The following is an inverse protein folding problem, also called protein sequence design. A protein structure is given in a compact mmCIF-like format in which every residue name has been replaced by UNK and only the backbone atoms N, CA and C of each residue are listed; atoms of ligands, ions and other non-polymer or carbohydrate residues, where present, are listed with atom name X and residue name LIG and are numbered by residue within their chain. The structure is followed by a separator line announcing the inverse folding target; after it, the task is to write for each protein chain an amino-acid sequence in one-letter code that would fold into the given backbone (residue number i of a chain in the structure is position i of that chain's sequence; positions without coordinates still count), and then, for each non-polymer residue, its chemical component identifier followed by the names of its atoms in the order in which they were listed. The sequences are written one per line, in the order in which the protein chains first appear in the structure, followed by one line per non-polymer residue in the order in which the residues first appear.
data_IF_261322875729
#
_entry.id   IF_261322875729
#
_cell.length_a   1.000
_cell.length_b   1.000
_cell.length_c   1.000
_cell.angle_alpha   90.00
_cell.angle_beta   90.00
_cell.angle_gamma   90.00
#
_symmetry.space_group_name_H-M   'P 1'
#
loop_
_entity.id
_entity.type
_entity.pdbx_description
1 polymer ?
#
# COMPACT_ATOMS: atom_id res chain seq x y z
N UNK A 1 -13.86 -32.21 -15.53
CA UNK A 1 -13.27 -31.75 -14.30
C UNK A 1 -11.94 -31.36 -15.24
N UNK A 2 -11.79 -30.19 -15.32
CA UNK A 2 -10.60 -29.89 -16.04
C UNK A 2 -10.05 -28.65 -14.85
N UNK A 3 -9.46 -28.50 -14.06
CA UNK A 3 -8.88 -27.18 -13.75
C UNK A 3 -8.27 -26.31 -14.30
N UNK A 4 -9.04 -25.37 -15.10
CA UNK A 4 -8.08 -23.95 -15.97
C UNK A 4 -6.94 -23.51 -14.73
N UNK A 5 -5.62 -23.74 -15.35
CA UNK A 5 -4.56 -23.30 -14.60
C UNK A 5 -4.91 -21.58 -14.91
N UNK A 6 -5.14 -20.42 -14.19
CA UNK A 6 -5.24 -18.91 -14.03
C UNK A 6 -4.15 -18.60 -14.32
N UNK A 7 -3.93 -18.18 -15.43
CA UNK A 7 -2.16 -17.84 -15.97
C UNK A 7 -1.97 -16.59 -14.70
N UNK A 8 -0.45 -16.76 -14.12
CA UNK A 8 -0.09 -16.38 -13.32
C UNK A 8 0.62 -14.91 -14.63
N UNK A 9 0.29 -13.78 -14.01
CA UNK A 9 0.95 -12.59 -15.20
C UNK A 9 1.85 -12.13 -14.44
N UNK A 10 3.43 -12.65 -15.25
CA UNK A 10 4.47 -12.06 -14.53
C UNK A 10 5.16 -10.79 -15.45
N UNK A 11 5.06 -9.67 -15.31
CA UNK A 11 5.49 -8.85 -15.64
C UNK A 11 6.99 -8.42 -15.39
N UNK A 12 7.43 -8.34 -16.45
CA UNK A 12 9.00 -8.07 -16.84
C UNK A 12 9.80 -6.97 -17.11
N UNK A 13 10.44 -6.12 -16.28
CA UNK A 13 10.60 -4.90 -16.47
C UNK A 13 11.83 -4.48 -17.06
N UNK A 14 12.30 -3.44 -18.20
CA UNK A 14 13.44 -4.14 -18.28
C UNK A 14 13.80 -1.85 -18.51
N UNK A 15 14.57 -1.78 -18.12
CA UNK A 15 15.26 -0.56 -18.21
C UNK A 15 15.93 -0.21 -19.50
N UNK A 16 15.52 1.27 -20.80
CA UNK A 16 16.09 1.46 -21.64
C UNK A 16 16.59 2.98 -21.26
N UNK A 17 17.60 2.74 -21.00
CA UNK A 17 18.36 4.88 -21.46
C UNK A 17 18.88 4.75 -22.51
N UNK A 18 17.76 5.27 -23.14
CA UNK A 18 18.28 5.75 -24.36
C UNK A 18 19.39 7.42 -23.57
N UNK A 19 19.99 7.35 -24.10
CA UNK A 19 20.86 8.83 -23.99
C UNK A 19 20.25 9.86 -25.12
N UNK A 20 19.35 10.97 -24.94
CA UNK A 20 18.94 11.92 -25.79
C UNK A 20 19.99 12.59 -25.74
N UNK A 21 20.36 12.84 -27.08
CA UNK A 21 21.71 13.66 -27.12
C UNK A 21 20.86 14.41 -28.25
N UNK A 22 20.70 15.72 -28.00
CA UNK A 22 20.22 16.97 -28.53
C UNK A 22 21.00 17.55 -29.94
N UNK A 23 21.23 17.63 -30.69
CA UNK A 23 21.69 17.99 -32.00
C UNK A 23 21.62 19.77 -31.69
N UNK A 24 22.28 20.53 -31.89
CA UNK A 24 22.38 21.77 -33.08
C UNK A 24 23.90 22.21 -33.52
N UNK A 25 24.32 21.91 -34.04
CA UNK A 25 25.72 23.05 -34.87
C UNK A 25 25.33 22.64 -36.17
N UNK A 26 24.69 23.58 -37.20
CA UNK A 26 24.92 23.59 -38.71
C UNK A 26 25.79 24.62 -39.45
N UNK A 27 26.67 24.77 -40.41
CA UNK A 27 27.60 25.05 -40.76
C UNK A 27 28.34 26.09 -40.58
N UNK A 28 30.29 25.81 -41.08
CA UNK A 28 30.75 26.67 -41.79
C UNK A 28 31.68 25.99 -42.26
N UNK A 29 32.05 26.44 -44.13
CA UNK A 29 32.68 25.71 -44.76
C UNK A 29 33.87 26.30 -45.00
N UNK A 30 35.17 25.56 -45.02
CA UNK A 30 35.94 26.18 -46.10
C UNK A 30 37.14 25.01 -46.59
N UNK A 31 37.10 24.76 -47.89
CA UNK A 31 38.13 23.45 -48.59
C UNK A 31 39.16 24.28 -48.15
N UNK A 32 40.09 22.78 -47.62
CA UNK A 32 41.57 22.69 -47.47
C UNK A 32 41.87 21.25 -47.51
N UNK A 33 42.05 20.52 -49.05
CA UNK A 33 42.76 19.43 -49.25
C UNK A 33 44.04 19.20 -48.84
N UNK A 34 43.95 17.92 -47.92
CA UNK A 34 45.44 17.40 -46.82
C UNK A 34 44.64 16.17 -47.44
N UNK A 35 46.09 15.39 -48.07
CA UNK A 35 46.18 14.25 -47.94
C UNK A 35 46.44 13.16 -46.98
N UNK A 36 45.33 12.43 -46.70
CA UNK A 36 45.78 11.73 -45.82
C UNK A 36 45.46 10.49 -46.32
N UNK A 37 46.59 10.05 -45.73
CA UNK A 37 46.71 8.08 -45.48
C UNK A 37 44.94 7.55 -45.09
N UNK A 38 44.40 7.14 -45.98
CA UNK A 38 43.72 6.44 -45.43
C UNK A 38 43.71 5.39 -44.38
N UNK A 39 43.92 5.59 -42.82
CA UNK A 39 44.02 4.21 -41.51
C UNK A 39 43.13 3.16 -41.92
N UNK A 40 42.97 1.98 -42.43
CA UNK A 40 42.16 1.19 -42.47
C UNK A 40 41.33 1.20 -40.70
N UNK A 41 39.67 1.13 -40.96
CA UNK A 41 38.98 1.20 -39.73
C UNK A 41 39.17 0.08 -38.90
N UNK A 42 39.98 0.58 -37.95
CA UNK A 42 39.69 -0.34 -36.77
C UNK A 42 38.66 -0.78 -36.53
N UNK A 43 38.61 -2.49 -36.51
CA UNK A 43 37.31 -3.07 -36.06
C UNK A 43 36.78 -2.74 -34.66
N UNK A 44 36.01 -2.42 -34.80
CA UNK A 44 34.97 -1.77 -33.79
C UNK A 44 35.15 -3.08 -32.79
N UNK A 45 35.60 -2.95 -31.33
CA UNK A 45 35.53 -3.74 -30.18
C UNK A 45 33.56 -3.61 -29.63
N UNK A 46 33.02 -4.92 -29.88
CA UNK A 46 31.76 -5.02 -29.68
C UNK A 46 31.70 -4.72 -28.56
N UNK A 47 31.49 -4.17 -27.41
CA UNK A 47 31.33 -4.47 -26.01
C UNK A 47 30.12 -5.62 -25.65
N UNK A 48 30.36 -6.72 -25.03
CA UNK A 48 29.85 -7.88 -25.09
C UNK A 48 28.38 -7.24 -24.81
N UNK A 49 27.26 -7.26 -24.89
CA UNK A 49 25.56 -6.97 -24.20
C UNK A 49 25.45 -6.70 -22.97
N UNK A 50 25.40 -5.54 -22.57
CA UNK A 50 25.25 -5.45 -21.10
C UNK A 50 23.93 -5.43 -20.50
N UNK A 51 24.05 -7.03 -19.77
CA UNK A 51 22.97 -7.87 -18.94
C UNK A 51 22.11 -6.57 -18.44
N UNK A 52 20.98 -6.37 -19.05
CA UNK A 52 19.66 -5.68 -18.51
C UNK A 52 19.54 -6.24 -17.23
N UNK A 53 19.53 -5.77 -15.84
CA UNK A 53 18.75 -5.77 -14.86
C UNK A 53 17.19 -5.69 -14.90
N UNK A 54 16.82 -6.76 -14.11
CA UNK A 54 15.35 -6.81 -14.11
C UNK A 54 15.14 -7.44 -12.47
N UNK A 55 13.90 -6.59 -12.56
CA UNK A 55 13.06 -7.01 -11.47
C UNK A 55 11.70 -7.70 -11.23
N UNK A 56 11.31 -8.85 -11.28
CA UNK A 56 10.06 -9.64 -11.22
C UNK A 56 8.78 -8.62 -10.08
N UNK A 57 7.79 -8.55 -10.80
CA UNK A 57 6.42 -8.10 -9.81
C UNK A 57 5.38 -9.29 -10.19
N UNK A 58 4.99 -9.79 -8.91
CA UNK A 58 4.04 -11.31 -9.12
C UNK A 58 2.83 -10.57 -8.17
N UNK A 59 1.94 -10.40 -8.69
CA UNK A 59 0.52 -10.33 -8.18
C UNK A 59 -0.02 -11.49 -7.78
N UNK A 60 -0.22 -11.88 -6.43
CA UNK A 60 -0.70 -12.62 -5.91
C UNK A 60 -2.22 -12.53 -5.29
N UNK A 61 -2.41 -11.20 -5.66
CA UNK A 61 -4.12 -11.39 -4.94
C UNK A 61 -4.15 -9.58 -5.73
N UNK A 62 -5.39 -9.23 -5.41
CA UNK A 62 -5.63 -7.45 -5.67
C UNK A 62 -5.50 -7.36 -7.23
N UNK A 63 -5.32 -8.08 -8.02
CA UNK A 63 -5.22 -7.61 -9.70
C UNK A 63 -6.79 -8.16 -10.44
N UNK A 64 -7.43 -6.79 -10.67
CA UNK A 64 -8.65 -7.04 -11.52
C UNK A 64 -9.59 -7.33 -10.33
N UNK A 65 -9.26 -7.22 -9.25
CA UNK A 65 -10.78 -7.75 -7.87
C UNK A 65 -10.37 -6.70 -6.90
N UNK A 66 -10.67 -6.61 -5.89
CA UNK A 66 -11.00 -5.61 -4.42
C UNK A 66 -10.64 -6.51 -3.62
N UNK A 67 -9.83 -6.57 -2.70
CA UNK A 67 -9.40 -7.56 -1.70
C UNK A 67 -8.27 -8.72 -1.87
N UNK A 68 -7.27 -9.13 -1.34
CA UNK A 68 -6.53 -10.33 -1.18
C UNK A 68 -5.22 -9.55 -1.71
N UNK A 69 -4.93 -7.82 -1.44
CA UNK A 69 -3.64 -7.43 -1.67
C UNK A 69 -2.96 -8.19 -1.36
N UNK A 70 -1.80 -8.47 -2.24
CA UNK A 70 -0.88 -9.41 -1.97
C UNK A 70 0.37 -9.04 -3.35
N UNK A 71 1.59 -8.57 -3.33
CA UNK A 71 2.49 -8.49 -3.78
C UNK A 71 3.84 -8.66 -3.82
N UNK A 72 4.49 -9.56 -4.73
CA UNK A 72 5.71 -10.27 -4.85
C UNK A 72 6.65 -9.51 -5.93
N UNK A 73 7.76 -8.70 -4.76
CA UNK A 73 8.64 -8.38 -5.66
C UNK A 73 10.22 -8.82 -5.51
N UNK A 74 10.20 -9.40 -6.52
CA UNK A 74 11.80 -10.40 -6.98
C UNK A 74 12.74 -9.73 -7.55
N UNK A 75 14.08 -9.84 -7.03
CA UNK A 75 15.58 -9.21 -7.74
C UNK A 75 16.58 -10.38 -7.14
N UNK A 76 17.14 -10.61 -8.13
CA UNK A 76 17.72 -12.36 -8.11
C UNK A 76 17.54 -13.16 -7.09
N UNK A 77 18.51 -13.15 -5.43
CA UNK A 77 18.18 -13.92 -4.41
C UNK A 77 17.01 -13.82 -3.51
N UNK A 78 16.54 -12.07 -3.82
CA UNK A 78 15.68 -11.72 -2.85
C UNK A 78 14.56 -10.94 -3.15
N UNK A 79 14.04 -11.26 -2.38
CA UNK A 79 11.94 -11.60 -2.45
C UNK A 79 11.82 -9.99 -1.39
N UNK A 80 10.94 -9.79 -1.30
CA UNK A 80 10.03 -9.25 -0.15
C UNK A 80 8.23 -9.14 -0.52
N UNK A 81 7.43 -8.98 0.19
CA UNK A 81 6.14 -8.47 0.11
C UNK A 81 5.47 -7.72 0.39
N UNK A 82 4.77 -7.61 -0.30
CA UNK A 82 4.06 -5.92 0.06
C UNK A 82 2.05 -6.09 0.30
N UNK A 83 1.98 -6.40 1.26
CA UNK A 83 0.29 -6.57 2.05
C UNK A 83 0.37 -8.20 2.30
N UNK A 84 -0.54 -8.61 2.63
CA UNK A 84 -1.04 -9.74 2.81
C UNK A 84 -2.60 -9.87 3.19
N UNK A 85 -3.34 -9.12 2.47
CA UNK A 85 -4.86 -9.35 2.69
C UNK A 85 -5.45 -10.52 2.33
N UNK A 86 -6.86 -10.64 2.50
CA UNK A 86 -8.19 -11.55 2.94
C UNK A 86 -9.11 -10.61 1.50
N UNK A 87 -9.75 -11.52 1.39
CA UNK A 87 -11.39 -11.29 0.70
C UNK A 87 -12.52 -11.34 0.82
N UNK A 88 -13.82 -11.04 1.07
CA UNK A 88 -14.41 -12.17 1.71
C UNK A 88 -15.05 -12.71 0.51
N UNK A 89 -16.28 -14.20 0.66
CA UNK A 89 -16.34 -14.30 -0.09
C UNK A 89 -17.43 -14.07 -0.97
N UNK A 90 -17.89 -14.15 -2.03
CA UNK A 90 -19.07 -13.73 -2.78
C UNK A 90 -20.38 -15.03 -2.49
N UNK A 91 -22.14 -14.61 -3.00
CA UNK A 91 -22.77 -15.48 -2.87
C UNK A 91 -22.48 -16.87 -3.79
N UNK A 92 -21.50 -16.81 -4.58
CA UNK A 92 -21.04 -17.90 -5.28
C UNK A 92 -19.98 -18.94 -4.51
N UNK A 93 -19.76 -18.69 -3.50
CA UNK A 93 -19.21 -19.42 -2.67
C UNK A 93 -19.68 -19.83 -1.28
N UNK A 94 -20.96 -20.77 -0.99
CA UNK A 94 -21.74 -21.11 0.08
C UNK A 94 -20.83 -21.74 0.85
N UNK A 95 -20.70 -21.62 2.06
CA UNK A 95 -20.01 -22.43 3.06
C UNK A 95 -18.39 -21.39 2.98
N UNK A 96 -17.98 -20.56 2.24
CA UNK A 96 -16.63 -20.21 2.43
C UNK A 96 -16.64 -19.05 3.30
N UNK A 97 -15.73 -19.00 4.65
CA UNK A 97 -15.81 -17.62 5.69
C UNK A 97 -14.70 -16.53 4.93
N UNK A 98 -13.81 -16.89 4.16
CA UNK A 98 -12.92 -15.80 3.81
C UNK A 98 -12.06 -16.58 2.34
N UNK A 99 -11.49 -15.24 1.79
CA UNK A 99 -10.42 -15.67 0.58
C UNK A 99 -9.29 -15.14 0.71
N UNK A 100 -8.10 -16.04 0.73
CA UNK A 100 -6.83 -15.56 0.61
C UNK A 100 -5.85 -15.93 -0.14
N UNK A 101 -4.49 -15.27 -0.60
CA UNK A 101 -4.03 -15.41 -1.34
C UNK A 101 -3.53 -16.64 -1.63
N UNK A 102 -2.77 -17.21 -2.84
CA UNK A 102 -2.29 -18.69 -2.81
C UNK A 102 -0.74 -18.49 -2.46
N UNK A 103 -0.40 -19.30 -1.60
CA UNK A 103 1.01 -18.54 -0.28
C UNK A 103 1.96 -19.72 -0.87
N UNK A 104 1.88 -20.72 -1.96
CA UNK A 104 2.97 -21.75 -2.58
C UNK A 104 3.66 -21.10 -3.00
N UNK A 105 3.72 -20.07 -4.09
CA UNK A 105 5.30 -19.71 -4.35
C UNK A 105 5.92 -19.10 -3.36
N UNK A 106 5.61 -18.20 -2.11
CA UNK A 106 6.39 -17.65 -1.41
C UNK A 106 6.82 -19.21 -0.24
N UNK A 107 6.17 -19.91 -0.25
CA UNK A 107 6.54 -21.17 1.25
C UNK A 107 7.56 -21.79 0.37
N UNK A 108 7.54 -21.98 -1.04
CA UNK A 108 8.42 -22.70 -2.13
C UNK A 108 10.14 -21.90 -2.23
N UNK A 109 9.88 -20.43 -1.58
CA UNK A 109 11.51 -19.62 -1.70
C UNK A 109 11.00 -19.00 -0.22
N UNK A 110 10.92 -19.27 0.56
CA UNK A 110 10.87 -19.05 2.00
C UNK A 110 12.29 -18.60 2.48
N UNK A 111 13.51 -19.03 2.23
CA UNK A 111 14.93 -18.38 2.39
C UNK A 111 14.78 -17.44 1.75
N UNK A 112 14.51 -16.60 0.62
CA UNK A 112 14.29 -15.80 -0.42
C UNK A 112 13.86 -14.40 0.36
N UNK A 113 12.78 -14.64 0.91
CA UNK A 113 11.63 -13.95 1.42
C UNK A 113 12.29 -13.06 2.72
N UNK A 114 12.56 -11.69 2.43
CA UNK A 114 13.12 -10.71 3.59
C UNK A 114 12.02 -10.08 4.63
N UNK A 115 11.24 -10.57 4.19
CA UNK A 115 9.97 -9.58 5.02
C UNK A 115 8.66 -9.47 4.24
N UNK A 116 7.50 -8.70 5.16
CA UNK A 116 6.35 -8.37 4.31
C UNK A 116 6.39 -7.00 5.07
N UNK A 117 6.07 -5.80 3.92
CA UNK A 117 5.53 -4.55 4.34
C UNK A 117 4.04 -4.65 4.40
N UNK A 118 3.53 -3.94 5.62
CA UNK A 118 2.19 -3.59 5.26
C UNK A 118 1.70 -1.69 4.89
N UNK A 119 1.27 -1.77 4.14
CA UNK A 119 0.80 -0.46 3.47
C UNK A 119 -0.12 0.20 4.32
N UNK A 120 -1.18 -0.42 5.16
CA UNK A 120 -2.08 -0.01 5.97
C UNK A 120 -3.15 -1.55 6.70
N UNK A 121 -3.44 -0.59 7.81
CA UNK A 121 -4.60 -1.72 8.17
C UNK A 121 -5.97 -2.41 8.31
N UNK A 122 -6.25 -1.89 6.95
CA UNK A 122 -7.78 -2.75 6.39
C UNK A 122 -7.40 -4.65 6.37
N UNK A 123 -8.41 -4.65 6.04
CA UNK A 123 -8.54 -6.26 6.06
C UNK A 123 -8.27 -7.02 4.81
N UNK A 124 -8.11 -6.48 4.05
CA UNK A 124 -8.30 -6.55 2.54
C UNK A 124 -6.26 -6.70 2.20
N UNK A 125 -5.84 -5.80 3.09
CA UNK A 125 -4.03 -6.08 3.09
C UNK A 125 -3.62 -6.33 4.40
N UNK A 126 -4.17 -6.80 5.59
CA UNK A 126 -3.54 -7.91 6.51
C UNK A 126 -4.66 -8.88 6.91
N UNK A 127 -5.30 -9.19 6.49
CA UNK A 127 -6.16 -10.17 6.90
C UNK A 127 -5.55 -11.44 6.60
N UNK A 128 -5.19 -11.78 5.27
CA UNK A 128 -4.56 -12.51 5.10
C UNK A 128 -3.07 -13.14 6.02
N UNK A 129 -2.30 -12.26 6.59
CA UNK A 129 -1.18 -12.62 7.22
C UNK A 129 -0.94 -13.78 8.17
N UNK A 130 -2.12 -13.37 8.90
CA UNK A 130 -1.82 -14.74 9.98
C UNK A 130 -1.93 -16.26 9.56
N UNK A 131 -2.47 -16.01 8.29
CA UNK A 131 -2.28 -17.32 7.70
C UNK A 131 -1.26 -17.70 6.54
N UNK A 132 -0.28 -16.61 6.67
CA UNK A 132 0.70 -16.59 6.22
C UNK A 132 2.18 -16.92 7.20
N UNK A 133 2.11 -16.38 7.55
CA UNK A 133 2.75 -16.64 9.25
C UNK A 133 2.87 -17.77 9.65
N UNK A 134 1.42 -18.41 9.74
CA UNK A 134 1.41 -19.90 9.84
C UNK A 134 2.70 -20.57 9.33
N UNK A 135 2.85 -20.57 8.45
CA UNK A 135 3.39 -21.61 7.11
C UNK A 135 4.89 -20.70 7.23
N UNK A 136 5.19 -19.37 7.18
CA UNK A 136 6.61 -18.77 6.89
C UNK A 136 6.96 -17.94 8.01
N UNK A 137 7.68 -17.62 8.98
CA UNK A 137 8.57 -17.08 9.64
C UNK A 137 9.34 -16.09 8.92
N UNK A 138 8.85 -15.01 8.79
CA UNK A 138 9.24 -13.90 8.04
C UNK A 138 8.97 -12.42 8.98
N UNK A 139 10.10 -11.23 9.27
CA UNK A 139 9.38 -10.21 9.72
C UNK A 139 8.56 -9.01 9.10
N UNK A 140 7.68 -8.63 9.94
CA UNK A 140 6.43 -7.63 9.33
C UNK A 140 7.03 -6.21 9.56
N UNK A 141 7.11 -4.89 8.86
CA UNK A 141 7.10 -3.83 8.89
C UNK A 141 5.54 -3.55 8.51
N UNK A 142 5.25 -2.56 9.69
CA UNK A 142 3.88 -1.51 9.50
C UNK A 142 3.88 -0.30 10.33
N UNK A 143 3.11 0.19 9.90
CA UNK A 143 3.29 1.65 10.83
C UNK A 143 2.31 1.23 12.39
N UNK A 144 2.27 2.35 13.35
CA UNK A 144 2.03 1.73 14.64
C UNK A 144 0.83 1.29 14.59
N UNK A 145 -0.59 2.48 14.30
CA UNK A 145 -1.68 1.73 14.13
C UNK A 145 -1.94 0.33 13.47
N UNK A 146 -1.24 0.41 12.00
CA UNK A 146 -1.30 -1.04 11.22
C UNK A 146 -0.39 -2.31 12.41
N UNK A 147 0.44 -2.04 12.88
CA UNK A 147 1.32 -2.84 14.16
C UNK A 147 0.38 -3.31 15.16
N UNK A 148 -0.56 -2.21 15.68
CA UNK A 148 -1.60 -2.33 17.02
C UNK A 148 -2.97 -3.43 16.28
N UNK A 149 -3.29 -3.00 15.64
CA UNK A 149 -4.16 -4.28 14.40
C UNK A 149 -3.88 -5.47 14.43
N UNK A 150 -2.85 -5.55 13.85
CA UNK A 150 -2.13 -7.45 13.62
C UNK A 150 -1.81 -7.87 14.80
N UNK A 151 -1.24 -6.89 15.91
CA UNK A 151 -0.97 -7.95 17.04
C UNK A 151 -1.93 -8.36 17.53
N UNK A 152 -3.57 -7.97 17.62
CA UNK A 152 -4.49 -8.63 18.07
C UNK A 152 -5.04 -10.04 16.93
N UNK A 153 -4.84 -9.78 15.57
CA UNK A 153 -4.88 -10.87 14.79
C UNK A 153 -3.67 -11.64 15.06
N UNK A 154 -2.66 -11.69 15.33
CA UNK A 154 -1.67 -12.97 15.66
C UNK A 154 -2.15 -13.09 16.74
N UNK A 155 -2.47 -12.71 18.23
CA UNK A 155 -3.14 -12.97 19.69
C UNK A 155 -4.39 -14.18 18.87
N UNK A 156 -5.13 -13.76 18.06
CA UNK A 156 -6.37 -14.81 18.23
C UNK A 156 -5.36 -15.84 17.50
N UNK A 157 -5.00 -16.24 16.28
CA UNK A 157 -3.83 -17.09 16.04
C UNK A 157 -3.08 -17.88 17.24
N UNK A 158 -2.64 -17.06 17.71
CA UNK A 158 -1.32 -17.59 19.13
C UNK A 158 0.14 -17.63 18.60
N UNK A 159 0.31 -16.80 17.67
CA UNK A 159 1.48 -15.80 16.47
C UNK A 159 2.15 -15.08 17.30
N UNK A 160 1.31 -13.76 18.07
CA UNK A 160 2.10 -12.81 18.61
C UNK A 160 3.59 -13.09 18.51
N UNK A 161 3.77 -13.74 19.86
CA UNK A 161 5.03 -14.01 20.23
C UNK A 161 6.44 -14.59 19.65
N UNK A 162 5.82 -15.43 18.31
CA UNK A 162 6.24 -16.09 17.63
C UNK A 162 7.03 -14.83 16.09
N UNK A 163 6.07 -14.08 15.54
CA UNK A 163 6.53 -12.96 14.83
C UNK A 163 7.54 -12.20 15.04
N UNK A 164 8.15 -11.56 14.61
CA UNK A 164 8.77 -9.97 14.38
C UNK A 164 8.61 -9.30 14.06
N UNK A 165 7.33 -8.02 14.62
CA UNK A 165 7.03 -6.86 14.28
C UNK A 165 8.12 -5.59 14.20
N UNK A 166 7.92 -4.94 13.47
CA UNK A 166 8.55 -3.94 13.46
C UNK A 166 8.28 -2.71 12.49
N UNK A 167 7.87 -1.31 13.83
CA UNK A 167 7.42 -0.20 13.76
C UNK A 167 8.29 0.48 12.61
N UNK A 168 7.42 1.22 11.95
CA UNK A 168 7.97 2.06 10.37
C UNK A 168 7.30 3.30 10.97
N UNK A 169 7.57 4.49 9.85
CA UNK A 169 6.88 5.50 9.72
C UNK A 169 7.26 6.14 8.03
N UNK A 170 6.17 7.41 8.13
CA UNK A 170 6.99 8.25 6.68
C UNK A 170 8.13 8.51 6.81
N UNK A 171 8.64 8.28 6.07
CA UNK A 171 10.09 9.13 5.69
C UNK A 171 10.90 7.96 6.03
N UNK A 172 11.07 6.80 6.83
CA UNK A 172 11.94 5.51 7.04
C UNK A 172 12.63 5.12 6.07
N UNK A 173 13.71 4.68 6.08
CA UNK A 173 13.98 3.60 4.71
C UNK A 173 14.78 2.21 5.22
N UNK A 174 13.89 1.13 4.73
CA UNK A 174 14.38 -0.08 5.21
C UNK A 174 14.90 -0.92 3.83
N UNK A 175 15.66 -1.78 3.83
CA UNK A 175 16.85 -2.09 3.26
C UNK A 175 16.14 -3.63 3.43
N UNK A 176 15.57 -4.53 2.82
CA UNK A 176 15.39 -5.93 2.63
C UNK A 176 16.12 -6.51 1.20
N UNK A 177 17.31 -6.80 1.63
CA UNK A 177 18.23 -7.86 0.56
C UNK A 177 18.94 -6.51 -0.30
N UNK A 178 18.66 -6.81 -1.76
CA UNK A 178 18.96 -6.16 -2.83
C UNK A 178 17.76 -4.72 -2.83
N UNK A 179 16.80 -4.52 -2.23
CA UNK A 179 15.54 -3.44 -2.07
C UNK A 179 15.89 -2.26 -0.73
N UNK A 180 15.92 -1.35 -1.56
CA UNK A 180 15.83 -0.03 -0.49
C UNK A 180 14.20 0.44 -0.70
N UNK A 181 13.60 0.50 0.68
CA UNK A 181 11.96 0.94 0.41
C UNK A 181 12.05 2.39 1.38
N UNK A 182 11.58 3.04 1.00
CA UNK A 182 11.07 4.87 1.77
C UNK A 182 9.44 4.48 1.71
N UNK A 183 8.68 4.77 2.48
CA UNK A 183 7.74 4.99 3.20
C UNK A 183 7.38 6.67 2.74
N UNK A 184 6.48 6.99 2.29
CA UNK A 184 5.87 7.85 1.47
C UNK A 184 4.09 7.82 2.27
N UNK A 185 3.98 9.08 3.10
CA UNK A 185 2.58 9.25 3.73
C UNK A 185 1.29 9.29 2.47
N UNK A 186 0.22 8.73 2.48
CA UNK A 186 -0.84 9.13 1.51
C UNK A 186 -1.73 9.06 2.39
N UNK A 187 -2.82 9.66 2.12
CA UNK A 187 -4.32 9.83 3.20
C UNK A 187 -5.17 8.84 2.22
N UNK A 188 -5.48 8.07 3.06
CA UNK A 188 -6.76 7.16 3.38
C UNK A 188 -7.78 7.27 4.25
N UNK A 189 -8.99 6.17 4.38
CA UNK A 189 -10.06 6.63 5.30
C UNK A 189 -8.90 5.95 6.84
N UNK A 190 -7.99 5.48 6.66
CA UNK A 190 -7.80 5.01 8.07
C UNK A 190 -5.66 6.08 8.53
N UNK A 191 -5.74 6.16 9.23
CA UNK A 191 -4.67 6.86 9.69
C UNK A 191 -3.34 6.10 9.18
N UNK A 192 -2.58 6.84 9.12
CA UNK A 192 -1.31 6.01 8.98
C UNK A 192 -0.83 4.68 7.38
N UNK A 193 -1.71 4.96 6.64
CA UNK A 193 -1.48 4.78 5.35
C UNK A 193 -0.36 5.40 4.75
N UNK A 194 0.41 4.65 3.99
CA UNK A 194 1.43 4.63 3.59
C UNK A 194 1.97 3.96 2.09
N UNK A 195 2.35 5.10 0.93
CA UNK A 195 2.62 4.30 -0.35
C UNK A 195 4.56 3.64 0.06
N UNK A 196 4.85 3.49 -1.16
CA UNK A 196 6.41 2.85 -0.90
C UNK A 196 7.53 3.72 -2.54
N UNK A 197 8.31 3.65 -1.85
CA UNK A 197 9.13 3.92 -3.03
C UNK A 197 10.47 2.71 -3.04
N UNK A 198 9.83 1.74 -4.38
CA UNK A 198 11.07 1.16 -4.30
C UNK A 198 12.24 1.29 -4.72
N UNK A 199 13.53 1.03 -4.41
CA UNK A 199 14.25 1.33 -5.56
C UNK A 199 15.19 -0.22 -4.96
N UNK A 200 15.43 -0.59 -6.21
CA UNK A 200 16.80 -1.77 -6.61
C UNK A 200 17.77 -1.15 -7.95
N UNK A 201 18.78 -2.20 -7.90
CA UNK A 201 19.20 -2.15 -9.27
C UNK A 201 18.66 -2.40 -10.95
N UNK A 202 17.45 -2.51 -10.65
CA UNK A 202 17.07 -2.41 -11.64
C UNK A 202 16.26 -0.56 -12.14
N UNK A 203 15.99 -0.24 -11.37
CA UNK A 203 15.44 1.34 -11.39
C UNK A 203 14.52 1.21 -9.87
N UNK A 204 13.61 2.22 -10.12
CA UNK A 204 12.65 2.25 -8.79
C UNK A 204 11.46 2.50 -9.41
N UNK A 205 10.50 1.93 -8.11
CA UNK A 205 9.28 1.19 -8.59
C UNK A 205 8.17 2.45 -7.48
N UNK A 206 7.24 2.77 -7.89
CA UNK A 206 6.50 3.44 -6.53
C UNK A 206 5.02 2.50 -6.78
N UNK A 207 4.36 1.65 -5.70
CA UNK A 207 3.60 1.26 -5.08
C UNK A 207 2.86 2.54 -4.06
N UNK A 208 1.90 3.01 -4.44
CA UNK A 208 1.04 3.99 -3.64
C UNK A 208 0.26 3.20 -2.44
N UNK A 209 0.12 1.87 -2.17
CA UNK A 209 -0.95 1.50 -1.42
C UNK A 209 -2.33 2.03 -1.52
N UNK A 210 -3.53 1.79 -1.06
CA UNK A 210 -4.63 3.01 -1.26
C UNK A 210 -4.64 4.02 -0.80
N UNK A 211 -5.03 5.23 -1.79
CA UNK A 211 -4.53 6.52 -1.31
C UNK A 211 -6.02 6.94 -2.05
N UNK A 212 -5.98 8.24 -1.17
CA UNK A 212 -6.94 9.78 -1.94
C UNK A 212 -6.19 10.80 -2.17
N UNK A 213 -6.26 12.23 -3.12
CA UNK A 213 -5.86 13.07 -2.85
C UNK A 213 -6.98 13.85 -1.88
N UNK A 214 -6.97 14.49 -0.43
CA UNK A 214 -7.82 15.05 0.13
C UNK A 214 -6.95 16.44 0.33
N UNK A 215 -7.08 17.52 0.02
CA UNK A 215 -6.34 18.66 0.14
C UNK A 215 -7.18 19.53 1.64
N UNK A 216 -7.61 19.04 2.05
CA UNK A 216 -8.72 19.36 3.68
C UNK A 216 -8.53 18.17 4.27
N UNK A 217 -7.85 16.98 5.03
CA UNK A 217 -7.66 15.47 5.33
C UNK A 217 -8.37 16.45 7.09
N UNK A 218 -9.46 15.23 7.69
CA UNK A 218 -9.52 15.19 8.97
C UNK A 218 -8.12 14.97 10.08
N UNK A 219 -7.23 14.72 9.81
CA UNK A 219 -5.81 14.67 10.52
C UNK A 219 -4.96 15.99 10.65
N UNK A 220 -5.44 16.82 9.61
CA UNK A 220 -4.55 17.53 9.24
C UNK A 220 -2.97 17.65 8.31
N UNK A 221 -2.69 15.71 7.74
CA UNK A 221 -1.78 15.76 7.22
C UNK A 221 -1.84 15.61 5.72
N UNK A 222 -1.56 16.08 4.93
CA UNK A 222 -1.96 15.84 3.77
C UNK A 222 -0.99 14.69 2.83
N UNK A 223 -1.56 14.14 1.81
CA UNK A 223 -0.57 13.01 1.01
C UNK A 223 0.59 13.59 0.50
N UNK A 224 1.94 13.35 1.11
CA UNK A 224 2.82 13.65 0.23
C UNK A 224 3.99 13.56 -0.87
N UNK A 225 2.21 14.63 -2.05
CA UNK A 225 2.86 14.48 -3.40
C UNK A 225 3.94 14.69 -3.63
N UNK A 226 4.92 16.25 -2.90
CA UNK A 226 6.14 16.62 -3.33
C UNK A 226 7.13 15.30 -3.48
N UNK A 227 6.65 14.43 -2.33
CA UNK A 227 7.86 13.34 -2.36
C UNK A 227 7.89 12.21 -3.54
N UNK A 228 6.59 12.30 -3.79
CA UNK A 228 6.33 11.40 -5.43
C UNK A 228 6.50 12.50 -6.82
N UNK A 229 6.36 13.67 -6.96
CA UNK A 229 7.01 13.87 -7.38
C UNK A 229 8.76 14.15 -7.35
N UNK A 230 9.38 14.27 -6.32
CA UNK A 230 10.93 14.28 -6.46
C UNK A 230 11.20 12.90 -6.74
N UNK A 231 10.57 11.98 -6.73
CA UNK A 231 10.62 10.26 -7.42
C UNK A 231 10.72 10.29 -8.89
N UNK A 232 9.39 11.17 -9.19
CA UNK A 232 9.13 10.95 -10.85
C UNK A 232 9.97 11.87 -11.35
N UNK A 233 10.72 12.72 -10.87
CA UNK A 233 11.97 13.54 -11.46
C UNK A 233 13.41 12.97 -11.86
N UNK A 234 13.65 11.84 -10.88
CA UNK A 234 14.81 10.68 -11.02
C UNK A 234 14.38 9.86 -11.69
N UNK A 235 13.08 9.65 -12.32
CA UNK A 235 12.67 8.85 -13.06
C UNK A 235 12.47 7.59 -12.16
N UNK A 236 11.21 7.00 -12.57
CA UNK A 236 10.00 5.76 -12.07
C UNK A 236 10.62 4.31 -13.65
N UNK A 237 10.34 3.17 -12.91
CA UNK A 237 10.86 2.28 -13.75
C UNK A 237 8.78 1.92 -13.99
N UNK A 238 8.09 1.70 -13.11
CA UNK A 238 7.21 1.19 -13.08
C UNK A 238 6.11 2.33 -12.03
N UNK A 239 4.95 2.72 -11.67
CA UNK A 239 3.76 2.70 -11.18
C UNK A 239 2.73 1.68 -11.03
N UNK A 240 2.44 1.60 -10.05
CA UNK A 240 1.77 0.81 -9.26
C UNK A 240 0.61 1.37 -8.56
N UNK A 241 -0.49 1.95 -9.14
CA UNK A 241 -1.80 2.88 -8.62
C UNK A 241 -2.86 2.21 -8.44
N UNK A 242 -2.78 2.33 -6.91
CA UNK A 242 -4.99 2.11 -6.83
C UNK A 242 -5.68 2.71 -7.74
N UNK A 243 -6.27 2.01 -7.99
CA UNK A 243 -7.40 1.97 -9.36
C UNK A 243 -9.12 1.79 -8.92
N UNK A 244 -9.30 1.90 -7.65
CA UNK A 244 -10.35 1.64 -7.29
C UNK A 244 -11.19 3.06 -7.38
N UNK A 245 -12.70 2.44 -8.63
CA UNK A 245 -13.73 3.73 -8.92
C UNK A 245 -13.10 4.66 -10.01
N UNK A 246 -11.73 4.03 -10.74
CA UNK A 246 -10.90 5.01 -11.73
C UNK A 246 -12.15 5.26 -13.06
N UNK A 247 -12.81 3.94 -13.25
CA UNK A 247 -13.61 3.85 -14.11
C UNK A 247 -15.05 4.42 -14.01
N UNK A 248 -15.36 5.18 -12.61
CA UNK A 248 -16.62 6.42 -12.10
C UNK A 248 -16.04 7.83 -12.81
N UNK A 249 -16.77 8.29 -13.25
CA UNK A 249 -16.81 10.16 -13.35
C UNK A 249 -16.77 10.66 -12.08
N UNK A 250 -16.43 11.69 -11.74
CA UNK A 250 -16.59 12.75 -10.40
C UNK A 250 -15.00 12.51 -9.87
N UNK A 251 -15.39 13.00 -8.40
CA UNK A 251 -14.30 12.87 -7.57
C UNK A 251 -15.01 12.57 -6.60
N UNK A 252 -14.33 11.97 -5.56
CA UNK A 252 -14.40 11.48 -4.07
C UNK A 252 -14.34 13.09 -3.22
N UNK A 253 -15.12 13.36 -1.97
CA UNK A 253 -15.22 14.33 -1.13
C UNK A 253 -14.27 14.09 -0.24
N UNK A 254 -13.79 15.18 0.49
CA UNK A 254 -13.20 15.24 1.62
C UNK A 254 -14.18 14.66 2.52
N UNK A 255 -13.36 13.60 3.81
CA UNK A 255 -13.75 13.27 4.63
C UNK A 255 -14.71 14.54 5.93
N UNK A 256 -14.09 15.76 5.79
CA UNK A 256 -14.72 16.45 6.38
C UNK A 256 -16.02 16.55 6.19
N UNK A 257 -16.60 16.37 5.22
CA UNK A 257 -17.79 17.33 4.77
C UNK A 257 -18.95 16.43 5.27
N UNK A 258 -18.32 14.38 5.63
CA UNK A 258 -19.16 14.06 6.40
C UNK A 258 -19.47 14.33 8.30
N UNK A 259 -18.58 14.98 8.35
CA UNK A 259 -18.89 15.51 9.68
C UNK A 259 -19.65 16.47 9.96
N UNK A 260 -20.13 17.82 9.00
CA UNK A 260 -20.95 18.53 8.60
C UNK A 260 -22.04 17.80 8.14
N UNK A 261 -22.38 16.56 7.65
CA UNK A 261 -23.55 16.03 7.58
C UNK A 261 -23.88 15.48 8.79
N UNK A 262 -23.09 14.95 9.82
CA UNK A 262 -23.32 14.75 10.70
C UNK A 262 -23.81 15.33 12.36
N UNK A 263 -23.67 17.42 11.62
CA UNK A 263 -23.96 17.85 12.42
C UNK A 263 -25.72 18.21 12.21
N UNK A 264 -25.70 17.94 10.83
CA UNK A 264 -27.32 18.40 10.71
C UNK A 264 -28.07 16.94 10.99
N UNK A 265 -27.30 16.09 10.54
CA UNK A 265 -28.34 15.38 11.02
C UNK A 265 -28.30 14.89 12.44
N UNK A 266 -27.30 15.05 13.28
CA UNK A 266 -27.20 15.07 14.92
C UNK A 266 -28.65 16.32 15.57
N UNK A 267 -28.71 17.47 14.80
CA UNK A 267 -29.63 18.40 15.33
C UNK A 267 -30.94 18.04 15.06
N UNK A 268 -31.06 17.60 13.44
CA UNK A 268 -32.70 16.85 13.05
C UNK A 268 -33.08 15.99 14.30
N UNK A 269 -32.38 15.00 14.47
CA UNK A 269 -32.61 13.81 15.33
C UNK A 269 -32.19 14.23 17.09
N UNK A 270 -32.67 14.98 17.58
CA UNK A 270 -32.69 15.89 18.82
C UNK A 270 -33.22 14.65 20.27
N UNK A 271 -34.44 14.33 20.02
CA UNK A 271 -35.28 13.35 20.48
C UNK A 271 -35.43 11.58 20.06
N UNK A 272 -34.19 11.37 19.30
CA UNK A 272 -34.39 9.83 18.30
C UNK A 272 -32.97 9.82 18.79
N UNK A 273 -33.04 7.98 19.02
CA UNK A 273 -31.45 7.02 18.90
C UNK A 273 -31.41 7.20 17.25
N UNK A 274 -30.26 7.75 17.32
CA UNK A 274 -29.46 7.76 15.73
C UNK A 274 -28.38 5.97 15.94
N UNK A 275 -28.64 5.43 14.58
CA UNK A 275 -28.04 4.30 14.29
C UNK A 275 -27.17 4.75 13.01
N UNK A 276 -25.75 4.73 13.33
CA UNK A 276 -24.90 5.07 12.18
C UNK A 276 -24.03 3.35 11.72
N UNK A 277 -24.55 3.10 10.48
CA UNK A 277 -23.60 1.99 10.07
C UNK A 277 -22.58 2.71 9.31
N UNK A 278 -21.28 2.15 9.60
CA UNK A 278 -20.00 2.64 8.82
C UNK A 278 -19.00 1.66 8.49
N UNK A 279 -18.12 1.40 7.90
CA UNK A 279 -16.76 0.93 7.90
C UNK A 279 -16.24 0.65 9.70
N UNK A 280 -15.81 -0.41 9.83
CA UNK A 280 -15.25 -0.71 11.08
C UNK A 280 -14.19 -0.26 11.02
N UNK A 281 -13.07 0.02 9.70
CA UNK A 281 -11.87 0.50 9.64
C UNK A 281 -11.80 1.99 9.32
N UNK A 282 -12.84 2.65 9.13
CA UNK A 282 -12.71 4.35 9.20
C UNK A 282 -12.74 4.99 10.31
N UNK A 283 -11.41 5.08 10.89
CA UNK A 283 -10.86 5.46 12.30
C UNK A 283 -11.38 7.46 12.44
N UNK A 284 -11.48 8.01 11.41
CA UNK A 284 -11.69 9.28 10.90
C UNK A 284 -13.05 9.23 11.29
N UNK A 285 -14.17 8.74 10.58
CA UNK A 285 -15.49 9.01 10.54
C UNK A 285 -16.07 8.37 12.08
N UNK A 286 -15.60 7.56 12.94
CA UNK A 286 -15.52 7.08 13.98
C UNK A 286 -15.32 8.32 14.85
N UNK A 287 -14.13 8.62 14.70
CA UNK A 287 -13.94 10.60 15.53
C UNK A 287 -14.79 11.08 15.06
N UNK A 288 -15.23 11.92 14.05
CA UNK A 288 -16.39 12.50 13.72
C UNK A 288 -17.80 12.07 14.25
N UNK A 289 -18.08 11.19 14.69
CA UNK A 289 -19.62 10.59 15.19
C UNK A 289 -19.40 10.85 16.82
N UNK A 290 -17.63 10.58 17.27
CA UNK A 290 -17.88 10.86 18.53
C UNK A 290 -17.77 12.07 19.09
N UNK A 291 -16.86 13.16 18.38
CA UNK A 291 -17.24 14.02 18.93
C UNK A 291 -18.13 15.32 18.68
N UNK A 292 -19.29 14.75 17.80
CA UNK A 292 -20.48 15.17 17.71
C UNK A 292 -21.44 14.41 18.33
N UNK A 293 -21.59 13.77 18.99
CA UNK A 293 -22.53 12.71 20.18
C UNK A 293 -21.71 13.57 21.19
N UNK A 294 -20.56 13.93 21.83
CA UNK A 294 -20.04 14.60 22.68
C UNK A 294 -20.69 16.01 22.72
N UNK A 295 -20.50 17.00 21.74
CA UNK A 295 -21.02 17.99 21.60
C UNK A 295 -22.58 18.14 21.98
N UNK A 296 -23.08 17.15 21.96
CA UNK A 296 -24.67 17.13 21.82
C UNK A 296 -25.31 16.72 23.18
N UNK A 297 -23.83 16.30 24.17
CA UNK A 297 -24.21 15.45 25.40
C UNK A 297 -25.12 13.81 25.39
N UNK A 298 -24.80 13.46 23.93
CA UNK A 298 -25.12 12.05 23.81
C UNK A 298 -24.32 11.02 24.36
N UNK A 299 -24.86 9.56 24.33
CA UNK A 299 -23.62 8.92 24.71
C UNK A 299 -23.52 7.72 23.47
N UNK A 300 -22.34 6.98 23.08
CA UNK A 300 -22.19 6.26 22.18
C UNK A 300 -21.87 5.07 22.20
N UNK A 301 -22.70 3.82 21.93
CA UNK A 301 -22.67 2.24 21.96
C UNK A 301 -21.97 1.77 20.69
N UNK A 302 -20.58 0.91 20.84
CA UNK A 302 -20.03 0.49 19.26
C UNK A 302 -20.87 -0.92 19.50
N UNK A 303 -20.74 -1.49 18.32
CA UNK A 303 -21.44 -2.85 17.89
C UNK A 303 -20.71 -3.28 16.49
N UNK A 304 -20.06 -4.52 17.04
CA UNK A 304 -19.19 -5.49 16.42
C UNK A 304 -18.21 -5.12 16.56
N UNK A 305 -17.62 -6.79 17.15
CA UNK A 305 -15.88 -6.75 17.06
C UNK A 305 -15.19 -6.39 16.51
N UNK A 306 -15.10 -6.13 15.30
CA UNK A 306 -13.58 -5.13 14.36
C UNK A 306 -14.27 -3.76 14.85
N UNK A 307 -15.27 -3.39 14.85
CA UNK A 307 -15.10 -2.09 15.43
C UNK A 307 -14.97 -1.97 16.95
N UNK A 308 -15.01 -2.51 17.63
CA UNK A 308 -14.64 -2.18 19.34
C UNK A 308 -13.20 -2.66 18.92
N UNK A 309 -12.53 -3.14 18.68
CA UNK A 309 -11.09 -3.82 18.52
C UNK A 309 -10.62 -2.26 18.39
N UNK A 310 -11.02 -2.00 16.80
CA UNK A 310 -10.35 -0.60 16.40
C UNK A 310 -10.75 0.89 17.41
N UNK A 311 -11.49 0.56 18.08
CA UNK A 311 -11.87 1.84 19.05
C UNK A 311 -11.06 1.99 19.82
N UNK A 312 -10.56 0.54 20.70
CA UNK A 312 -9.94 0.12 21.41
C UNK A 312 -8.41 0.35 20.97
N UNK A 313 -7.94 -0.13 20.13
CA UNK A 313 -6.38 -0.17 19.54
C UNK A 313 -6.09 1.45 19.34
N UNK A 314 -7.36 2.14 18.77
CA UNK A 314 -7.31 3.91 18.36
C UNK A 314 -7.39 4.22 19.74
N UNK A 315 -7.88 3.97 20.40
CA UNK A 315 -7.50 5.25 21.95
C UNK A 315 -6.56 4.87 22.69
N UNK A 316 -6.36 3.61 22.72
CA UNK A 316 -4.89 3.19 23.49
C UNK A 316 -3.48 3.78 22.67
N UNK A 317 -3.77 3.90 21.18
CA UNK A 317 -2.44 4.47 20.72
C UNK A 317 -2.55 6.01 20.19
N UNK A 318 -3.71 6.25 20.80
CA UNK A 318 -3.84 8.02 20.37
C UNK A 318 -4.19 8.39 19.12
N UNK A 319 -4.87 7.29 18.37
CA UNK A 319 -5.40 7.95 17.19
C UNK A 319 -6.76 8.23 17.76
N UNK A 320 -7.41 7.84 18.35
CA UNK A 320 -9.12 8.40 18.95
C UNK A 320 -9.01 8.99 19.95
N UNK A 321 -9.65 10.02 20.15
CA UNK A 321 -9.61 10.76 21.60
C UNK A 321 -11.38 10.32 21.87
N UNK A 322 -11.37 9.79 22.92
CA UNK A 322 -12.81 9.09 23.61
C UNK A 322 -12.93 9.96 24.79
N UNK A 323 -14.07 10.78 25.12
CA UNK A 323 -14.20 11.66 25.80
C UNK A 323 -14.63 10.54 27.54
N UNK A 324 -14.45 10.86 28.60
CA UNK A 324 -14.58 10.10 29.29
C UNK A 324 -16.22 10.06 29.25
N UNK A 325 -17.00 8.98 29.81
CA UNK A 325 -18.08 8.31 29.83
C UNK A 325 -18.50 8.52 29.22
N UNK A 326 -17.85 8.47 27.52
CA UNK A 326 -19.01 8.73 26.68
C UNK A 326 -19.52 7.78 25.92
N UNK A 327 -18.62 6.20 25.82
CA UNK A 327 -18.79 4.97 25.62
C UNK A 327 -19.62 4.29 26.35
N UNK A 328 -20.69 3.76 25.95
CA UNK A 328 -21.61 2.66 27.13
C UNK A 328 -21.72 1.69 26.74
N UNK A 329 -21.83 0.57 27.30
CA UNK A 329 -22.22 -0.81 27.14
C UNK A 329 -23.35 -1.44 26.56
N UNK A 330 -23.55 -1.89 25.74
CA UNK A 330 -24.87 -2.15 25.08
C UNK A 330 -25.77 -3.38 25.72
#
# INVERSE_FOLDING_TARGET
MHGKNIFKEDFYLMTNQKKVLTGDERKRNSKRRYYTKKRAPKKAVSLPPVEQEKVRISFLGGMNEIGKNMTLYEYKSDMFIVDCGLAFPTAELPGVDLVIPDFTHVINNQERIRGVIVTHGHEDHIGGLAYLLKQVNIPVYATKLTIGLIKGKLEEHGLLNKVKLVEIKPRDNITLGSFNIELIHVNHSIPDAVGLAIRCPAGIIIQTGDFKIDTTPVDGDMIDLPRFAEYGKKGVLALLSDSTNAERPGCTMSEKNVGESFELLFRKAKNKRIIVATFASNIHRVQQIIDVANARGRKVAVIGRSLENLVKVGEELGYLIVPKNILIPI
#
